data_IF_837192993404
#
_entry.id   IF_837192993404
#
_cell.length_a   1.000
_cell.length_b   1.000
_cell.length_c   1.000
_cell.angle_alpha   90.00
_cell.angle_beta   90.00
_cell.angle_gamma   90.00
#
_symmetry.space_group_name_H-M   'P 1'
#
loop_
_entity.id
_entity.type
_entity.pdbx_description
1 polymer ?
#
# COMPACT_ATOMS: atom_id res chain seq x y z
N UNK A 1 10.48 59.28 -3.42
CA UNK A 1 9.88 59.03 -4.44
C UNK A 1 9.82 57.27 -4.12
N UNK A 2 8.33 56.99 -4.20
CA UNK A 2 8.65 55.68 -4.46
C UNK A 2 9.59 54.14 -4.03
N UNK A 3 9.67 53.96 -2.74
CA UNK A 3 9.89 52.09 -2.82
C UNK A 3 9.03 51.16 -3.72
N UNK A 4 9.81 50.22 -4.26
CA UNK A 4 9.32 49.06 -4.89
C UNK A 4 9.20 47.88 -3.65
N UNK A 5 7.86 47.63 -3.66
CA UNK A 5 7.65 46.59 -2.77
C UNK A 5 7.17 45.54 -4.14
N UNK A 6 8.52 44.63 -4.07
CA UNK A 6 8.39 43.38 -4.65
C UNK A 6 7.01 42.57 -4.16
N UNK A 7 6.17 42.94 -4.83
CA UNK A 7 5.07 41.32 -4.51
C UNK A 7 5.32 40.59 -5.72
N UNK A 8 5.96 39.05 -4.79
CA UNK A 8 5.91 37.94 -5.51
C UNK A 8 4.78 37.66 -5.25
N UNK A 9 4.27 37.34 -6.94
CA UNK A 9 2.82 36.76 -7.07
C UNK A 9 3.09 35.33 -6.15
N UNK A 10 1.59 35.18 -5.95
CA UNK A 10 1.26 33.81 -5.83
C UNK A 10 1.73 32.66 -6.92
N UNK A 11 2.86 32.09 -6.42
CA UNK A 11 2.48 31.02 -7.68
C UNK A 11 1.49 30.22 -7.59
N UNK A 12 0.77 29.97 -8.53
CA UNK A 12 -0.58 29.31 -8.58
C UNK A 12 -0.36 27.93 -7.70
N UNK A 13 -0.77 27.21 -6.75
CA UNK A 13 -0.33 25.64 -6.35
C UNK A 13 -1.07 25.08 -7.19
N UNK A 14 0.10 24.65 -8.12
CA UNK A 14 -0.03 23.22 -8.86
C UNK A 14 -0.45 22.13 -7.61
N UNK A 15 -1.15 21.28 -7.43
CA UNK A 15 -1.32 20.45 -7.02
C UNK A 15 0.12 19.40 -6.44
N UNK A 16 0.50 19.50 -5.42
CA UNK A 16 1.32 18.65 -5.12
C UNK A 16 1.49 17.61 -5.66
N UNK A 17 2.72 17.67 -6.57
CA UNK A 17 2.80 16.73 -7.71
C UNK A 17 2.80 15.28 -6.73
N UNK A 18 3.23 15.40 -5.56
CA UNK A 18 3.37 14.06 -4.63
C UNK A 18 2.13 13.92 -4.18
N UNK A 19 0.72 14.72 -3.94
CA UNK A 19 0.00 14.13 -3.66
C UNK A 19 -0.76 13.67 -4.91
N UNK A 20 -0.62 13.95 -6.03
CA UNK A 20 -1.61 13.17 -7.57
C UNK A 20 -0.72 12.19 -6.96
N UNK A 21 0.34 11.82 -6.79
CA UNK A 21 1.21 10.14 -7.13
C UNK A 21 0.44 9.68 -5.91
N UNK A 22 0.25 9.75 -4.49
CA UNK A 22 0.10 9.26 -3.40
C UNK A 22 -1.65 9.22 -4.18
N UNK A 23 -2.33 10.08 -4.68
CA UNK A 23 -4.00 9.58 -4.71
C UNK A 23 -3.53 8.25 -5.95
N UNK A 24 -2.79 8.53 -7.14
CA UNK A 24 -2.13 6.89 -7.78
C UNK A 24 -1.99 5.96 -7.18
N UNK A 25 -1.14 6.08 -6.22
CA UNK A 25 -0.78 4.53 -5.34
C UNK A 25 -1.78 4.30 -4.79
N UNK A 26 -2.88 4.86 -3.88
CA UNK A 26 -4.01 4.74 -3.20
C UNK A 26 -4.74 4.25 -4.28
N UNK A 27 -5.06 4.42 -4.82
CA UNK A 27 -6.22 4.20 -6.36
C UNK A 27 -5.47 2.57 -6.60
N UNK A 28 -4.55 2.45 -7.16
CA UNK A 28 -3.89 1.05 -7.54
C UNK A 28 -3.80 0.09 -6.23
N UNK A 29 -3.86 0.37 -5.03
CA UNK A 29 -3.24 -0.49 -3.87
C UNK A 29 -4.79 -1.02 -3.90
N UNK A 30 -5.78 -0.05 -3.95
CA UNK A 30 -7.20 -0.71 -3.41
C UNK A 30 -7.36 -1.28 -4.66
N UNK A 31 -7.51 -1.26 -5.98
CA UNK A 31 -7.91 -1.88 -6.88
C UNK A 31 -7.04 -3.56 -7.00
N UNK A 32 -5.88 -3.29 -6.73
CA UNK A 32 -4.89 -4.60 -6.58
C UNK A 32 -5.87 -5.38 -5.34
N UNK A 33 -5.51 -4.75 -4.31
CA UNK A 33 -6.22 -5.62 -3.11
C UNK A 33 -7.49 -6.12 -3.36
N UNK A 34 -8.51 -5.60 -4.22
CA UNK A 34 -9.88 -6.50 -4.38
C UNK A 34 -9.61 -7.29 -5.43
N UNK A 35 -8.96 -7.17 -6.82
CA UNK A 35 -8.39 -8.38 -7.48
C UNK A 35 -8.17 -9.48 -6.51
N UNK A 36 -6.84 -9.10 -5.65
CA UNK A 36 -6.29 -10.35 -4.87
C UNK A 36 -7.80 -11.10 -4.30
N UNK A 37 -7.81 -10.26 -3.14
CA UNK A 37 -9.42 -10.98 -2.82
C UNK A 37 -10.17 -11.64 -3.24
N UNK A 38 -10.67 -11.41 -4.33
CA UNK A 38 -11.15 -12.25 -5.22
C UNK A 38 -10.47 -13.57 -6.26
N UNK A 39 -9.31 -13.57 -6.11
CA UNK A 39 -8.60 -14.81 -6.56
C UNK A 39 -8.17 -15.21 -5.04
N UNK A 40 -8.50 -15.21 -3.83
CA UNK A 40 -8.28 -15.97 -2.92
C UNK A 40 -9.87 -16.85 -2.40
N UNK A 41 -10.85 -15.57 -2.29
CA UNK A 41 -11.86 -15.77 -2.39
C UNK A 41 -12.86 -17.45 -3.45
N UNK A 42 -11.82 -17.36 -4.57
CA UNK A 42 -12.27 -17.87 -5.54
C UNK A 42 -11.62 -19.30 -5.55
N UNK A 43 -10.69 -19.02 -5.33
CA UNK A 43 -9.50 -20.28 -4.48
C UNK A 43 -10.26 -20.96 -3.21
N UNK A 44 -10.66 -20.23 -1.90
CA UNK A 44 -11.55 -20.78 -1.26
C UNK A 44 -12.29 -21.84 -1.66
N UNK A 45 -13.44 -20.64 -2.16
CA UNK A 45 -14.78 -21.63 -3.39
C UNK A 45 -14.36 -23.06 -3.66
N UNK A 46 -13.82 -22.82 -4.58
CA UNK A 46 -12.89 -24.44 -5.43
C UNK A 46 -12.40 -25.31 -4.42
N UNK A 47 -11.72 -24.76 -3.27
CA UNK A 47 -11.00 -25.80 -2.69
C UNK A 47 -9.28 -26.05 -3.23
N UNK A 48 -9.00 -25.13 -4.01
CA UNK A 48 -8.42 -25.67 -5.09
C UNK A 48 -6.47 -24.83 -4.59
N UNK A 49 -6.35 -25.91 -3.60
CA UNK A 49 -5.08 -25.38 -2.97
C UNK A 49 -3.46 -25.47 -3.84
N UNK A 50 -4.09 -25.66 -5.06
CA UNK A 50 -3.16 -26.06 -6.29
C UNK A 50 -3.01 -24.64 -6.65
N UNK A 51 -4.30 -23.53 -6.38
CA UNK A 51 -3.87 -22.65 -7.25
C UNK A 51 -3.64 -21.37 -6.07
N UNK A 52 -3.08 -21.76 -4.99
CA UNK A 52 -3.40 -20.73 -3.93
C UNK A 52 -1.92 -20.30 -4.43
N UNK A 53 -0.96 -20.39 -4.42
CA UNK A 53 0.65 -19.78 -4.86
C UNK A 53 0.22 -18.87 -5.95
N UNK A 54 -0.42 -18.99 -6.94
CA UNK A 54 -1.08 -17.93 -8.00
C UNK A 54 -1.10 -16.34 -7.20
N UNK A 55 -1.45 -16.28 -6.07
CA UNK A 55 -1.79 -15.23 -5.29
C UNK A 55 -0.64 -14.74 -4.77
N UNK A 56 0.66 -15.53 -4.75
CA UNK A 56 2.28 -15.28 -4.66
C UNK A 56 2.47 -13.84 -5.50
N UNK A 57 2.60 -14.53 -6.74
CA UNK A 57 2.94 -13.05 -7.91
C UNK A 57 1.72 -11.70 -7.85
N UNK A 58 0.95 -12.07 -7.14
CA UNK A 58 -0.45 -11.12 -7.14
C UNK A 58 0.66 -9.72 -6.24
N UNK A 59 0.77 -10.38 -5.08
CA UNK A 59 1.14 -9.89 -3.76
C UNK A 59 2.73 -9.28 -4.22
N UNK A 60 3.13 -10.09 -4.59
CA UNK A 60 5.03 -9.19 -5.40
C UNK A 60 4.88 -8.21 -6.18
N UNK A 61 3.69 -8.40 -7.11
CA UNK A 61 3.62 -7.09 -8.14
C UNK A 61 3.09 -5.84 -7.31
N UNK A 62 1.95 -6.09 -6.57
CA UNK A 62 1.52 -5.04 -5.70
C UNK A 62 2.67 -4.07 -4.96
N UNK A 63 3.13 -5.22 -4.41
CA UNK A 63 4.55 -4.39 -3.73
C UNK A 63 5.28 -3.60 -4.13
N UNK A 64 5.59 -4.55 -5.37
CA UNK A 64 6.61 -3.77 -6.06
C UNK A 64 6.09 -2.06 -6.88
N UNK A 65 4.73 -2.10 -6.99
CA UNK A 65 4.13 -1.05 -7.94
C UNK A 65 4.55 0.26 -6.45
N UNK A 66 3.61 -0.27 -5.45
CA UNK A 66 4.18 0.58 -4.51
C UNK A 66 5.28 1.07 -3.87
N UNK A 67 6.41 0.14 -4.12
CA UNK A 67 7.62 1.03 -4.47
C UNK A 67 7.74 1.90 -5.29
N UNK A 68 7.49 1.15 -6.71
CA UNK A 68 7.71 2.28 -7.69
C UNK A 68 6.99 3.59 -7.87
N UNK A 69 6.08 4.04 -6.82
CA UNK A 69 5.20 5.04 -6.75
C UNK A 69 5.42 5.56 -5.84
N UNK A 70 5.98 4.95 -4.61
CA UNK A 70 6.84 5.92 -3.76
C UNK A 70 7.91 6.38 -4.24
N UNK A 71 8.96 5.77 -4.97
CA UNK A 71 9.93 6.47 -5.68
C UNK A 71 9.86 8.37 -6.18
N UNK A 72 8.55 8.12 -6.91
CA UNK A 72 8.06 9.00 -7.68
C UNK A 72 7.51 10.15 -7.30
N UNK A 73 7.67 10.41 -5.47
CA UNK A 73 6.58 10.89 -4.75
C UNK A 73 7.63 12.07 -4.54
N UNK A 74 8.04 13.48 -4.35
CA UNK A 74 8.88 14.27 -4.15
C UNK A 74 8.90 14.88 -3.07
N UNK A 75 7.91 15.23 -2.16
CA UNK A 75 7.94 15.57 -0.77
C UNK A 75 8.75 14.52 0.30
N UNK A 76 9.68 14.83 0.88
CA UNK A 76 10.67 13.78 1.63
C UNK A 76 9.53 13.06 2.97
N UNK A 77 8.60 14.07 3.59
CA UNK A 77 7.59 13.53 3.91
C UNK A 77 6.80 12.69 3.44
N UNK A 78 6.19 12.65 2.62
CA UNK A 78 4.98 12.07 2.21
C UNK A 78 5.88 10.56 1.69
N UNK A 79 7.10 10.68 0.91
CA UNK A 79 7.58 9.62 0.34
C UNK A 79 8.12 8.74 1.45
N UNK A 80 8.79 8.95 2.98
CA UNK A 80 9.32 8.22 3.78
C UNK A 80 7.92 7.18 3.96
N UNK A 81 6.62 8.19 4.14
CA UNK A 81 5.48 7.05 4.43
C UNK A 81 4.72 6.55 3.86
N UNK A 82 5.14 6.60 2.27
CA UNK A 82 4.85 6.32 1.16
C UNK A 82 5.66 5.01 0.81
N UNK A 83 6.86 4.85 1.29
CA UNK A 83 7.73 3.65 1.56
C UNK A 83 7.39 3.28 2.39
N UNK A 84 7.00 3.02 3.60
CA UNK A 84 6.36 2.48 5.02
C UNK A 84 5.35 1.75 4.39
N UNK A 85 4.59 1.74 3.31
CA UNK A 85 3.19 1.40 2.87
C UNK A 85 3.89 0.65 2.28
N UNK A 86 5.14 1.06 1.18
CA UNK A 86 5.38 -0.55 0.47
C UNK A 86 6.15 -1.38 0.96
N UNK A 87 7.09 -0.77 2.36
CA UNK A 87 7.67 -2.13 3.04
C UNK A 87 6.61 -3.06 3.90
N UNK A 88 5.68 -2.33 4.49
CA UNK A 88 4.85 -3.10 4.31
C UNK A 88 4.02 -4.08 3.91
N UNK A 89 3.77 -3.78 2.25
CA UNK A 89 3.31 -4.75 1.88
C UNK A 89 4.39 -5.64 1.42
N UNK A 90 5.80 -5.12 0.84
CA UNK A 90 6.47 -6.58 0.96
C UNK A 90 6.32 -7.45 2.52
N UNK A 91 6.32 -7.05 3.39
CA UNK A 91 5.93 -8.07 4.49
C UNK A 91 4.84 -8.44 4.71
N UNK A 92 3.70 -8.18 3.73
CA UNK A 92 2.45 -9.10 3.70
C UNK A 92 2.63 -10.30 2.55
N UNK A 93 3.61 -10.04 1.36
CA UNK A 93 3.77 -10.64 0.49
C UNK A 93 4.49 -12.17 1.06
N UNK A 94 5.74 -11.62 2.02
CA UNK A 94 6.53 -12.15 3.30
C UNK A 94 5.43 -13.71 4.00
N UNK A 95 4.59 -12.59 4.30
CA UNK A 95 3.95 -13.75 5.76
C UNK A 95 3.09 -14.46 4.53
N UNK A 96 2.46 -14.16 3.36
CA UNK A 96 1.80 -15.37 2.44
C UNK A 96 2.73 -16.04 1.85
N UNK A 97 3.77 -15.55 1.74
CA UNK A 97 4.71 -17.09 1.55
C UNK A 97 4.93 -17.82 2.39
N UNK A 98 5.43 -17.63 3.59
CA UNK A 98 5.37 -18.15 5.00
C UNK A 98 4.34 -19.11 5.71
N UNK A 99 2.83 -18.29 5.18
CA UNK A 99 1.51 -19.34 5.48
C UNK A 99 1.62 -20.72 4.27
N UNK A 100 1.78 -20.45 2.95
CA UNK A 100 2.31 -21.56 2.13
C UNK A 100 3.14 -22.35 2.45
N UNK A 101 4.20 -22.20 3.09
CA UNK A 101 5.29 -23.20 3.99
C UNK A 101 4.34 -23.97 4.59
N UNK A 102 5.81 -25.35 4.98
CA UNK A 102 5.23 -26.07 5.60
C UNK A 102 5.63 -25.72 7.70
N UNK A 103 4.75 -26.41 8.54
CA UNK A 103 4.92 -25.74 9.67
C UNK A 103 6.30 -26.02 10.31
N UNK A 104 6.78 -24.84 11.20
CA UNK A 104 8.06 -24.78 11.75
C UNK A 104 8.14 -26.35 12.64
N UNK A 105 9.33 -26.65 12.14
CA UNK A 105 9.55 -28.03 13.75
C UNK A 105 9.11 -28.08 14.92
N UNK A 106 7.99 -28.90 15.48
CA UNK A 106 7.28 -29.17 16.73
C UNK A 106 6.22 -27.99 16.85
N UNK A 107 5.81 -27.21 15.57
CA UNK A 107 4.76 -27.42 15.26
C UNK A 107 3.44 -27.54 14.65
N UNK A 108 2.03 -27.37 15.31
CA UNK A 108 0.94 -28.22 14.34
C UNK A 108 0.70 -27.43 13.59
N UNK A 109 0.23 -28.23 12.52
CA UNK A 109 -0.51 -28.00 11.42
C UNK A 109 -1.16 -26.49 11.70
N UNK A 110 -2.35 -26.61 12.66
CA UNK A 110 -3.19 -25.88 12.83
C UNK A 110 -2.57 -24.54 13.51
N UNK A 111 -1.91 -24.31 14.55
CA UNK A 111 -0.88 -23.64 15.23
C UNK A 111 -0.20 -22.74 13.66
N UNK A 112 0.66 -23.54 13.12
CA UNK A 112 1.34 -22.57 11.48
C UNK A 112 0.27 -21.78 10.95
N UNK A 113 -1.33 -22.58 10.63
CA UNK A 113 -2.14 -21.70 9.85
C UNK A 113 -2.73 -20.35 10.82
N UNK A 114 -2.57 -20.81 11.86
CA UNK A 114 -3.34 -19.79 12.95
C UNK A 114 -2.31 -18.50 13.38
N UNK A 115 -1.36 -18.86 13.51
CA UNK A 115 -0.04 -17.75 13.24
C UNK A 115 0.20 -16.85 12.20
N UNK A 116 0.50 -17.74 11.06
CA UNK A 116 0.55 -16.83 9.60
C UNK A 116 -0.41 -16.45 9.15
N UNK A 117 -1.68 -16.28 9.77
CA UNK A 117 -3.16 -15.81 9.28
C UNK A 117 -3.16 -14.68 10.29
N UNK A 118 -2.43 -14.75 11.71
CA UNK A 118 -2.52 -13.63 12.37
C UNK A 118 -1.50 -12.63 11.60
N UNK A 119 -0.38 -13.16 11.97
CA UNK A 119 0.73 -12.14 10.97
C UNK A 119 0.41 -11.50 9.81
N UNK A 120 -0.54 -12.11 8.50
CA UNK A 120 -0.61 -11.68 7.72
C UNK A 120 -1.92 -10.59 8.16
N UNK A 121 -2.79 -10.67 9.08
CA UNK A 121 -3.32 -9.42 9.10
C UNK A 121 -2.81 -8.58 9.65
N UNK A 122 -1.23 -8.88 10.67
CA UNK A 122 -0.77 -7.48 11.63
C UNK A 122 -0.17 -6.68 10.43
N UNK A 123 0.26 -7.18 9.55
CA UNK A 123 1.31 -6.85 8.21
C UNK A 123 -0.02 -6.12 7.42
N UNK A 124 -1.40 -6.41 7.13
CA UNK A 124 -2.12 -5.63 6.79
C UNK A 124 -2.64 -4.57 7.30
N UNK A 125 -2.38 -4.79 8.51
CA UNK A 125 -2.86 -3.25 9.54
C UNK A 125 -2.12 -2.19 9.37
N UNK A 126 -0.03 -3.02 8.90
CA UNK A 126 0.57 -1.64 9.02
C UNK A 126 0.34 -1.00 7.63
N UNK A 127 0.19 -1.94 6.32
CA UNK A 127 -0.31 -1.00 5.38
C UNK A 127 -1.88 0.17 5.34
N UNK A 128 -2.59 -0.34 6.32
CA UNK A 128 -3.89 0.43 6.22
C UNK A 128 -3.27 1.94 7.28
N UNK A 129 -2.27 2.03 8.61
CA UNK A 129 -1.93 2.60 9.07
C UNK A 129 -1.12 3.55 8.27
N UNK A 130 0.05 3.05 7.50
CA UNK A 130 0.60 4.22 6.31
C UNK A 130 -0.40 4.55 5.48
N UNK A 131 -1.59 3.63 4.66
CA UNK A 131 -2.61 4.21 4.05
C UNK A 131 -3.31 5.76 4.32
N UNK A 132 -3.50 5.74 5.88
CA UNK A 132 -4.32 6.46 6.82
C UNK A 132 -3.59 7.93 6.95
N UNK A 133 -2.02 7.99 7.38
CA UNK A 133 -1.21 8.55 7.14
C UNK A 133 -1.01 9.63 5.78
N UNK A 134 -0.92 8.76 5.45
CA UNK A 134 -0.99 9.40 3.70
C UNK A 134 -2.17 9.81 2.97
N UNK A 135 -3.46 9.63 3.71
CA UNK A 135 -4.93 9.94 3.37
C UNK A 135 -4.32 11.92 4.17
N UNK A 136 -4.16 11.45 5.19
CA UNK A 136 -3.82 12.68 6.08
C UNK A 136 -3.07 14.32 5.62
N UNK A 137 -1.94 13.69 5.42
CA UNK A 137 -0.57 14.57 5.00
C UNK A 137 -1.55 14.72 3.32
N UNK A 138 -2.07 14.05 2.36
CA UNK A 138 -2.33 14.22 1.14
C UNK A 138 -3.92 13.96 0.68
N UNK A 139 -4.42 15.06 1.38
CA UNK A 139 -6.09 15.12 1.37
C UNK A 139 -6.84 14.54 -0.10
N UNK A 140 -6.14 13.25 -0.63
CA UNK A 140 -6.41 12.50 -1.92
C UNK A 140 -7.82 12.78 -1.74
N UNK A 141 -9.07 13.54 -2.41
CA UNK A 141 -10.70 13.31 -2.47
C UNK A 141 -11.03 14.89 -2.60
N UNK A 142 -10.36 15.69 -2.27
CA UNK A 142 -10.70 17.47 -2.09
C UNK A 142 -10.43 17.97 -3.52
N UNK A 143 -11.57 18.22 -4.12
CA UNK A 143 -11.48 19.04 -5.37
C UNK A 143 -11.90 20.18 -5.01
N UNK A 144 -11.83 20.76 -3.54
CA UNK A 144 -12.34 22.26 -3.57
C UNK A 144 -10.78 23.00 -4.35
N UNK A 145 -10.88 23.22 -5.21
CA UNK A 145 -10.51 24.58 -5.69
C UNK A 145 -10.53 25.96 -5.04
N UNK A 146 -10.89 25.74 -4.20
CA UNK A 146 -11.91 27.30 -3.18
C UNK A 146 -11.13 27.45 -2.15
N UNK A 147 -9.34 27.85 -2.24
CA UNK A 147 -8.90 29.05 -1.55
C UNK A 147 -8.80 30.55 -1.98
#
# INVERSE_FOLDING_TARGET
MLGGVYLLRPTEATPDSSCQTVGELLKYSDDAMVRIKKHNDEVAETRDADRQDEAIPMYQKWATALRDYAEKVSDPEVKTIAVQMADAADEVTEREIQFLGKPAPGQTREQHLQESTDNIVAAGRKVKDAEAKLKTHCPVGSSDTKL
#
